data_IF_251377663885
#
_entry.id   IF_251377663885
#
_cell.length_a   1.000
_cell.length_b   1.000
_cell.length_c   1.000
_cell.angle_alpha   90.00
_cell.angle_beta   90.00
_cell.angle_gamma   90.00
#
_symmetry.space_group_name_H-M   'P 1'
#
loop_
_entity.id
_entity.type
_entity.pdbx_description
1 polymer ?
#
# COMPACT_ATOMS: atom_id res chain seq x y z
N UNK A 1 -16.76 -31.98 1.89
CA UNK A 1 -15.40 -31.70 0.95
C UNK A 1 -15.21 -30.84 1.72
N UNK A 2 -13.47 -31.17 2.29
CA UNK A 2 -12.46 -30.24 2.95
C UNK A 2 -12.32 -28.81 1.88
N UNK A 3 -12.16 -27.88 2.62
CA UNK A 3 -11.90 -26.17 1.93
C UNK A 3 -10.27 -26.02 2.84
N UNK A 4 -9.87 -25.66 2.32
CA UNK A 4 -8.13 -24.85 2.44
C UNK A 4 -8.44 -23.13 2.96
N UNK A 5 -7.58 -23.37 3.57
CA UNK A 5 -7.12 -21.46 4.32
C UNK A 5 -6.29 -21.16 2.86
N UNK A 6 -6.34 -19.45 3.23
CA UNK A 6 -5.08 -18.94 2.32
C UNK A 6 -4.32 -18.40 3.18
N UNK A 7 -2.65 -18.38 3.08
CA UNK A 7 -1.82 -18.45 4.35
C UNK A 7 -1.60 -17.11 3.34
N UNK A 8 -1.44 -16.24 4.12
CA UNK A 8 -0.42 -15.02 3.94
C UNK A 8 1.05 -15.27 4.26
N UNK A 9 2.21 -15.52 3.83
CA UNK A 9 3.34 -15.91 4.73
C UNK A 9 4.48 -14.65 4.52
N UNK A 10 3.45 -13.46 4.34
CA UNK A 10 4.47 -11.86 3.60
C UNK A 10 5.21 -11.68 3.01
N UNK A 11 6.48 -10.77 2.60
CA UNK A 11 7.31 -10.95 0.88
C UNK A 11 8.00 -11.50 1.03
N UNK A 12 8.60 -11.98 -0.34
CA UNK A 12 9.68 -11.43 -1.33
C UNK A 12 10.71 -11.15 -2.15
N UNK A 13 11.48 -10.85 -1.75
CA UNK A 13 12.26 -9.79 -3.20
C UNK A 13 11.91 -10.34 -4.25
N UNK A 14 11.27 -9.11 -5.25
CA UNK A 14 11.26 -9.49 -6.54
C UNK A 14 12.28 -9.09 -7.47
N UNK A 15 12.36 -10.48 -8.29
CA UNK A 15 13.44 -10.49 -9.43
C UNK A 15 13.33 -9.39 -10.40
N UNK A 16 14.84 -8.64 -10.66
CA UNK A 16 14.90 -7.97 -11.74
C UNK A 16 13.67 -8.38 -12.71
N UNK A 17 13.75 -9.27 -13.43
CA UNK A 17 12.90 -9.57 -14.39
C UNK A 17 11.94 -9.68 -13.86
N UNK A 18 10.90 -8.59 -14.23
CA UNK A 18 8.87 -9.35 -13.92
C UNK A 18 8.52 -10.14 -14.73
N UNK A 19 9.36 -11.37 -15.75
CA UNK A 19 8.63 -12.42 -15.99
C UNK A 19 8.79 -13.40 -15.46
N UNK A 20 9.56 -13.34 -14.37
CA UNK A 20 10.17 -14.60 -13.58
C UNK A 20 9.46 -14.63 -11.99
N UNK A 21 9.18 -15.49 -11.49
CA UNK A 21 8.16 -15.36 -10.44
C UNK A 21 9.65 -16.02 -9.52
N UNK A 22 9.34 -15.11 -8.19
CA UNK A 22 10.99 -15.72 -7.37
C UNK A 22 10.42 -16.99 -6.50
N UNK A 23 11.48 -17.96 -6.41
CA UNK A 23 11.23 -19.46 -5.90
C UNK A 23 10.84 -19.16 -4.36
N UNK A 24 10.14 -19.98 -3.66
CA UNK A 24 9.34 -19.53 -2.48
C UNK A 24 9.45 -21.08 -1.64
N UNK A 25 10.76 -21.12 -1.11
CA UNK A 25 10.59 -22.69 -0.12
C UNK A 25 9.80 -22.53 0.52
N UNK A 26 8.94 -23.91 0.98
CA UNK A 26 7.81 -24.84 1.49
C UNK A 26 8.32 -25.06 2.51
N UNK A 27 8.32 -25.35 3.96
CA UNK A 27 8.21 -26.17 4.82
C UNK A 27 8.00 -27.40 4.44
N UNK A 28 8.84 -28.40 4.97
CA UNK A 28 8.69 -30.12 4.67
C UNK A 28 7.61 -30.23 5.79
N UNK A 29 6.59 -31.11 5.41
CA UNK A 29 6.08 -31.75 6.49
C UNK A 29 4.72 -31.02 6.94
N UNK A 30 3.74 -31.91 8.02
CA UNK A 30 3.23 -30.66 8.78
C UNK A 30 3.69 -30.04 10.01
N UNK A 31 2.96 -28.57 9.34
CA UNK A 31 3.64 -27.60 10.76
C UNK A 31 2.34 -26.91 11.30
N UNK A 32 2.40 -26.61 12.78
CA UNK A 32 2.06 -26.18 13.70
C UNK A 32 2.40 -24.42 13.77
N UNK A 33 1.66 -23.40 13.04
CA UNK A 33 1.64 -22.02 12.80
C UNK A 33 0.42 -21.42 13.47
N UNK A 34 0.93 -20.07 13.59
CA UNK A 34 -0.34 -18.98 14.79
C UNK A 34 0.09 -18.24 13.74
N UNK A 35 -1.49 -17.69 13.61
CA UNK A 35 -1.97 -17.02 12.07
C UNK A 35 -3.19 -16.04 12.40
N UNK A 36 -3.32 -15.01 12.38
CA UNK A 36 -4.01 -13.83 12.64
C UNK A 36 -4.55 -13.84 11.16
N UNK A 37 -6.49 -13.72 11.69
CA UNK A 37 -7.53 -13.33 10.61
C UNK A 37 -7.23 -11.69 9.85
N UNK A 38 -6.97 -11.93 8.95
CA UNK A 38 -7.15 -10.32 8.59
C UNK A 38 -8.15 -10.15 7.34
N UNK A 39 -8.96 -8.85 7.91
CA UNK A 39 -9.97 -8.63 7.58
C UNK A 39 -10.07 -8.23 5.88
N UNK A 40 -10.65 -8.68 4.84
CA UNK A 40 -11.41 -8.14 3.34
C UNK A 40 -11.56 -6.96 3.69
N UNK A 41 -11.32 -6.06 2.98
CA UNK A 41 -11.37 -4.46 3.45
C UNK A 41 -11.93 -4.33 1.31
N UNK A 42 -12.31 -5.10 0.60
CA UNK A 42 -12.73 -5.18 -0.70
C UNK A 42 -11.19 -4.96 -1.51
N UNK A 43 -11.87 -4.74 -2.83
CA UNK A 43 -10.98 -4.62 -3.88
C UNK A 43 -10.26 -3.50 -3.99
N UNK A 44 -8.82 -3.20 -4.27
CA UNK A 44 -8.84 -2.02 -4.96
C UNK A 44 -8.54 -1.51 -5.75
N UNK A 45 -8.61 -0.34 -6.61
CA UNK A 45 -8.75 -0.38 -7.59
C UNK A 45 -7.30 -0.76 -8.48
N UNK A 46 -7.47 -1.73 -9.87
CA UNK A 46 -6.70 -2.19 -10.89
C UNK A 46 -6.60 -1.06 -11.76
N UNK A 47 -5.44 -1.32 -12.29
CA UNK A 47 -4.46 -0.44 -13.19
C UNK A 47 -4.66 -1.23 -15.14
N UNK A 48 -5.46 -2.38 -14.44
CA UNK A 48 -5.03 -3.29 -16.00
C UNK A 48 -5.64 -4.42 -15.50
N UNK A 49 -6.04 -5.98 -16.20
CA UNK A 49 -6.46 -6.80 -16.49
C UNK A 49 -5.68 -7.77 -15.64
N UNK A 50 -5.73 -8.57 -14.61
CA UNK A 50 -5.41 -9.49 -14.14
C UNK A 50 -5.60 -11.01 -14.88
N UNK A 51 -4.36 -11.47 -14.93
CA UNK A 51 -4.64 -13.01 -16.50
C UNK A 51 -4.74 -14.02 -14.82
N UNK A 52 -5.65 -14.40 -15.38
CA UNK A 52 -6.03 -15.73 -14.22
C UNK A 52 -6.23 -17.13 -14.97
N UNK A 53 -5.22 -16.92 -15.66
CA UNK A 53 -4.80 -18.68 -16.09
C UNK A 53 -4.97 -19.42 -15.15
N UNK A 54 -4.94 -20.96 -16.34
CA UNK A 54 -4.62 -22.07 -14.93
C UNK A 54 -2.88 -22.53 -14.54
N UNK A 55 -2.28 -21.52 -15.02
CA UNK A 55 -1.11 -21.99 -14.52
C UNK A 55 -0.65 -21.44 -13.16
N UNK A 56 0.13 -22.20 -12.44
CA UNK A 56 0.50 -21.88 -11.20
C UNK A 56 2.15 -21.97 -11.00
N UNK A 57 3.14 -21.04 -10.23
CA UNK A 57 2.39 -19.88 -9.75
C UNK A 57 1.82 -18.71 -10.61
N UNK A 58 0.90 -18.10 -9.87
CA UNK A 58 0.24 -16.99 -10.56
C UNK A 58 0.45 -15.72 -9.97
N UNK A 59 0.78 -14.78 -10.87
CA UNK A 59 1.03 -13.21 -10.41
C UNK A 59 0.05 -12.17 -10.30
N UNK A 60 -0.54 -11.59 -9.83
CA UNK A 60 -2.03 -11.09 -9.96
C UNK A 60 -1.56 -9.75 -9.03
N UNK A 61 -2.32 -8.72 -10.09
CA UNK A 61 -2.22 -7.14 -9.33
C UNK A 61 -3.07 -7.00 -7.98
N UNK A 62 -3.75 -7.31 -7.99
CA UNK A 62 -5.00 -6.94 -7.25
C UNK A 62 -5.46 -8.71 -6.63
N UNK A 63 -5.72 -8.52 -5.02
CA UNK A 63 -5.87 -9.66 -4.35
C UNK A 63 -7.41 -9.77 -4.32
N UNK A 64 -7.86 -10.19 -4.83
CA UNK A 64 -9.65 -11.01 -4.84
C UNK A 64 -9.49 -12.25 -4.41
N UNK A 65 -10.24 -12.01 -2.62
CA UNK A 65 -9.91 -13.15 -2.50
C UNK A 65 -11.40 -14.16 -2.45
N UNK A 66 -12.41 -13.58 -2.93
CA UNK A 66 -13.47 -14.79 -3.69
C UNK A 66 -13.15 -15.61 -4.49
N UNK A 67 -12.44 -14.69 -5.57
CA UNK A 67 -11.99 -15.47 -6.88
C UNK A 67 -10.41 -16.59 -6.82
N UNK A 68 -9.74 -16.02 -5.50
CA UNK A 68 -8.52 -17.03 -4.96
C UNK A 68 -9.09 -17.78 -5.02
N UNK A 69 -10.12 -17.91 -3.69
CA UNK A 69 -11.42 -18.45 -2.88
C UNK A 69 -11.83 -19.60 -3.81
N UNK A 70 -12.65 -19.97 -4.59
CA UNK A 70 -13.14 -20.45 -5.71
C UNK A 70 -11.72 -21.03 -6.53
N UNK A 71 -10.64 -20.59 -7.02
CA UNK A 71 -10.28 -21.50 -7.93
C UNK A 71 -8.81 -22.05 -7.42
N UNK A 72 -8.60 -22.05 -5.69
CA UNK A 72 -7.83 -22.96 -5.13
C UNK A 72 -8.68 -24.09 -4.18
N UNK A 73 -9.94 -23.81 -4.21
CA UNK A 73 -10.97 -24.66 -3.08
C UNK A 73 -10.47 -24.08 -1.67
N UNK A 74 -10.62 -22.59 -1.98
CA UNK A 74 -10.42 -22.21 -0.16
C UNK A 74 -11.38 -21.29 -0.01
N UNK A 75 -11.28 -20.88 1.25
CA UNK A 75 -12.33 -20.03 2.38
C UNK A 75 -11.86 -18.69 1.68
N UNK A 76 -12.44 -17.65 1.24
CA UNK A 76 -12.58 -16.39 0.60
C UNK A 76 -11.85 -15.59 2.37
N UNK A 77 -11.11 -16.29 2.62
CA UNK A 77 -10.09 -15.40 4.45
C UNK A 77 -8.52 -15.07 3.98
N UNK A 78 -8.28 -14.31 4.60
CA UNK A 78 -6.71 -14.61 4.42
C UNK A 78 -6.62 -14.53 5.68
N UNK A 79 -5.34 -15.79 5.91
CA UNK A 79 -4.80 -15.76 7.32
C UNK A 79 -3.54 -15.19 7.26
N UNK A 80 -3.11 -14.34 8.16
CA UNK A 80 -1.66 -13.87 7.87
C UNK A 80 -0.63 -14.91 9.30
N UNK A 81 0.11 -15.50 8.49
CA UNK A 81 1.42 -16.12 9.92
C UNK A 81 1.66 -14.86 10.36
N UNK A 82 2.71 -15.58 11.70
CA UNK A 82 3.42 -14.71 12.65
C UNK A 82 4.90 -14.62 11.80
N UNK A 83 5.66 -13.51 12.42
CA UNK A 83 6.73 -13.14 11.64
C UNK A 83 7.79 -13.83 11.89
N UNK A 84 7.93 -14.38 13.64
CA UNK A 84 8.30 -16.13 13.67
C UNK A 84 7.94 -17.41 13.55
N UNK A 85 7.14 -17.57 12.69
CA UNK A 85 6.01 -18.56 12.03
C UNK A 85 7.25 -19.50 11.51
N UNK A 86 6.87 -20.94 11.37
CA UNK A 86 7.53 -21.99 10.34
C UNK A 86 7.18 -21.45 9.09
N UNK A 87 7.87 -21.03 8.52
CA UNK A 87 7.89 -20.48 6.92
C UNK A 87 7.42 -19.33 6.62
N UNK A 88 7.89 -18.31 7.55
CA UNK A 88 7.00 -17.07 7.69
C UNK A 88 8.40 -16.66 6.71
N UNK A 89 8.07 -15.82 5.62
CA UNK A 89 8.46 -14.28 5.03
C UNK A 89 8.87 -13.65 5.58
N UNK A 90 9.48 -12.15 4.72
CA UNK A 90 9.61 -11.32 5.31
C UNK A 90 8.27 -10.10 5.58
N UNK A 91 8.27 -9.76 6.71
CA UNK A 91 7.31 -9.25 7.36
C UNK A 91 6.81 -8.08 6.54
N UNK A 92 5.89 -7.32 5.94
CA UNK A 92 5.93 -6.18 5.92
C UNK A 92 6.09 -5.14 6.76
N UNK A 93 7.08 -4.09 7.11
CA UNK A 93 7.32 -3.01 7.89
C UNK A 93 5.98 -2.14 8.19
N UNK A 94 5.34 -2.82 9.27
CA UNK A 94 4.00 -2.24 9.78
C UNK A 94 3.71 -0.88 9.65
N UNK A 95 2.41 -0.94 8.75
CA UNK A 95 2.06 0.51 8.37
C UNK A 95 2.20 1.39 9.61
N UNK A 96 2.46 1.22 10.93
CA UNK A 96 2.73 1.90 11.35
C UNK A 96 3.76 2.95 11.31
N UNK A 97 4.76 2.25 10.88
CA UNK A 97 5.66 3.20 10.51
C UNK A 97 5.38 4.42 9.21
N UNK A 98 3.85 4.56 8.96
CA UNK A 98 3.65 6.15 8.63
C UNK A 98 4.22 7.20 9.33
N UNK A 99 5.57 7.55 9.56
CA UNK A 99 6.00 8.48 10.26
C UNK A 99 5.67 10.04 9.79
N UNK A 100 4.94 10.43 10.92
CA UNK A 100 3.52 11.41 11.16
C UNK A 100 4.85 12.56 10.69
N UNK A 101 6.04 12.40 11.22
CA UNK A 101 7.05 13.53 10.98
C UNK A 101 7.21 13.78 9.42
N UNK A 102 6.53 12.87 8.42
CA UNK A 102 7.23 13.16 7.30
C UNK A 102 5.41 14.55 6.85
N UNK A 103 4.52 13.48 7.42
CA UNK A 103 3.67 14.47 7.16
C UNK A 103 3.42 15.65 7.87
N UNK A 104 3.92 16.42 8.73
CA UNK A 104 4.37 17.40 9.39
C UNK A 104 4.95 18.17 8.95
N UNK A 105 6.19 17.36 8.39
CA UNK A 105 6.92 18.38 6.72
C UNK A 105 6.26 19.02 6.20
N UNK A 106 5.51 17.92 5.45
CA UNK A 106 4.64 18.31 4.18
C UNK A 106 3.97 20.09 4.87
N UNK A 107 3.09 19.70 6.11
CA UNK A 107 1.83 20.63 6.40
C UNK A 107 2.95 22.03 6.69
N UNK A 108 3.92 21.74 7.23
CA UNK A 108 4.51 23.06 7.32
C UNK A 108 5.37 23.83 6.04
N UNK A 109 5.52 22.95 5.46
CA UNK A 109 6.15 23.69 3.53
C UNK A 109 4.69 24.11 2.99
N UNK A 110 3.51 23.39 3.21
CA UNK A 110 2.09 24.16 2.13
C UNK A 110 1.86 25.39 3.37
N UNK A 111 1.83 25.57 4.35
CA UNK A 111 1.27 26.62 5.55
C UNK A 111 2.41 27.87 4.87
N UNK A 112 3.62 27.69 5.20
CA UNK A 112 4.66 28.25 4.80
C UNK A 112 4.63 28.76 3.80
N UNK A 113 4.17 28.36 2.46
CA UNK A 113 4.19 28.79 1.24
C UNK A 113 2.46 29.36 1.40
N UNK A 114 1.53 29.11 1.78
CA UNK A 114 -0.16 29.82 2.14
C UNK A 114 0.71 31.56 2.93
N UNK A 115 1.31 31.29 4.00
CA UNK A 115 1.92 32.90 4.41
C UNK A 115 2.60 33.30 3.96
N UNK A 116 3.20 33.08 2.89
CA UNK A 116 4.60 34.10 2.22
C UNK A 116 3.83 34.88 1.16
N UNK A 117 2.73 33.79 0.13
CA UNK A 117 1.43 34.34 -0.35
C UNK A 117 0.67 35.21 -0.26
N UNK A 118 0.29 35.02 1.36
CA UNK A 118 -0.60 35.93 2.26
C UNK A 118 -0.35 37.37 2.22
N UNK A 119 1.36 37.44 2.80
CA UNK A 119 2.16 38.47 2.39
C UNK A 119 2.52 39.29 1.63
N UNK A 120 2.48 38.79 0.63
CA UNK A 120 3.26 39.15 -0.61
C UNK A 120 1.99 39.37 -1.31
N UNK A 121 0.77 39.22 -1.34
CA UNK A 121 -0.57 39.33 -1.84
C UNK A 121 -1.50 41.04 -1.12
N UNK A 122 -0.86 41.40 0.56
CA UNK A 122 -0.93 42.31 1.27
C UNK A 122 0.21 43.37 0.87
N UNK A 123 1.42 43.24 0.68
CA UNK A 123 2.45 43.94 0.22
C UNK A 123 1.94 44.93 -1.61
N UNK A 124 2.02 43.86 -1.92
CA UNK A 124 1.34 44.75 -3.20
C UNK A 124 -0.01 45.35 -3.51
N UNK A 125 -1.20 44.72 -2.67
CA UNK A 125 -2.61 45.48 -2.84
C UNK A 125 -2.65 46.57 -2.18
N UNK A 126 -1.26 46.38 -0.64
CA UNK A 126 -1.58 48.37 -0.22
C UNK A 126 -0.49 49.02 -0.90
N UNK A 127 0.82 48.72 -1.54
CA UNK A 127 1.30 49.56 -2.38
C UNK A 127 1.43 50.16 -3.39
N UNK A 128 0.14 49.58 -4.12
CA UNK A 128 -0.79 50.02 -5.73
C UNK A 128 -1.40 51.22 -5.12
N UNK A 129 -2.28 51.28 -4.12
CA UNK A 129 -2.47 52.41 -3.44
C UNK A 129 -2.09 53.90 -3.56
N UNK A 130 -0.81 53.68 -2.64
CA UNK A 130 -0.13 55.04 -2.78
C UNK A 130 0.18 55.59 -3.93
N UNK A 131 0.52 54.97 -5.19
CA UNK A 131 0.96 55.45 -6.11
C UNK A 131 -0.51 56.33 -6.96
N UNK A 132 -1.45 55.98 -6.71
CA UNK A 132 -2.95 56.67 -7.15
C UNK A 132 -2.63 57.99 -6.59
N UNK A 133 -2.52 57.74 -5.51
CA UNK A 133 -2.42 59.42 -4.66
C UNK A 133 -2.11 60.56 -5.42
N UNK A 134 -0.61 59.72 -5.48
CA UNK A 134 0.62 60.91 -6.03
C UNK A 134 0.38 62.00 -7.46
N UNK A 135 -0.35 60.86 -8.09
CA UNK A 135 -0.45 61.45 -9.54
C UNK A 135 -2.13 62.28 -9.68
N UNK A 136 -2.38 62.71 -8.42
CA UNK A 136 -3.36 63.80 -8.54
C UNK A 136 -3.01 65.05 -8.14
N UNK A 137 -1.77 65.84 -7.86
CA UNK A 137 -1.27 66.67 -7.19
C UNK A 137 -0.81 66.79 -8.65
#
# INVERSE_FOLDING_TARGET
>A
SQKNFMVNRGFVPAPILRGKLPRVETPAGAQLIEATVWPYTGLPPVLGRDNWGNEWPKRIQSKDLMRMGEISNSYAQELRIEATAPGALQSLPSLEQFDDSKHLGYALTWFGLAATLCVSFMIFGFSGKSRTLESRR
#
